data_IF_032000678706
#
_entry.id   IF_032000678706
#
_cell.length_a   1.000
_cell.length_b   1.000
_cell.length_c   1.000
_cell.angle_alpha   90.00
_cell.angle_beta   90.00
_cell.angle_gamma   90.00
#
_symmetry.space_group_name_H-M   'P 1'
#
loop_
_entity.id
_entity.type
_entity.pdbx_description
1 polymer ?
#
# COMPACT_ATOMS: atom_id res chain seq x y z
N UNK A 1 1.60 20.48 1.93
CA UNK A 1 1.62 19.51 0.76
C UNK A 1 0.63 18.41 0.83
N UNK A 2 -0.44 17.87 -0.16
CA UNK A 2 -1.32 16.66 0.66
C UNK A 2 -1.19 15.52 -0.37
N UNK A 3 -1.35 14.58 0.69
CA UNK A 3 -0.86 13.35 0.04
C UNK A 3 -1.90 12.50 0.41
N UNK A 4 -2.07 11.04 -0.91
CA UNK A 4 -3.14 9.80 -0.68
C UNK A 4 -2.17 8.80 -0.59
N UNK A 5 -2.03 8.52 0.70
CA UNK A 5 -1.53 6.96 1.32
C UNK A 5 -2.54 6.16 1.21
N UNK A 6 -2.72 5.11 0.12
CA UNK A 6 -3.33 3.48 -0.20
C UNK A 6 -2.88 2.57 0.22
N UNK A 7 -3.84 1.72 1.35
CA UNK A 7 -2.81 0.54 1.67
C UNK A 7 -3.83 -0.33 0.83
N UNK A 8 -3.58 -1.20 -0.32
CA UNK A 8 -4.42 -2.46 -0.78
C UNK A 8 -4.89 -3.31 0.01
N UNK A 9 -6.40 -4.15 -0.01
CA UNK A 9 -6.82 -5.52 0.90
C UNK A 9 -7.88 -5.58 0.64
N UNK A 10 -8.63 -6.12 1.31
CA UNK A 10 -9.96 -6.79 0.90
C UNK A 10 -10.18 -6.54 2.35
N UNK A 11 -11.67 -5.75 2.38
CA UNK A 11 -12.36 -6.02 3.87
C UNK A 11 -13.00 -7.33 4.07
N UNK A 12 -13.22 -8.23 4.03
CA UNK A 12 -13.92 -8.97 4.13
C UNK A 12 -12.90 -10.14 5.61
N UNK A 13 -13.89 -10.58 6.08
CA UNK A 13 -12.67 -10.48 7.78
C UNK A 13 -12.38 -12.12 7.46
N UNK A 14 -12.80 -13.05 6.22
CA UNK A 14 -11.62 -14.19 5.97
C UNK A 14 -10.44 -14.17 4.98
N UNK A 15 -10.03 -12.63 4.99
CA UNK A 15 -8.50 -12.52 4.40
C UNK A 15 -7.97 -11.49 5.52
N UNK A 16 -8.44 -11.41 6.57
CA UNK A 16 -7.40 -10.37 7.21
C UNK A 16 -6.41 -11.15 7.64
N UNK A 17 -5.14 -10.85 7.92
CA UNK A 17 -3.71 -11.27 7.84
C UNK A 17 -3.15 -11.60 7.06
N UNK A 18 -3.99 -11.98 5.75
CA UNK A 18 -3.36 -12.44 3.92
C UNK A 18 -2.28 -11.83 3.78
N UNK A 19 -1.16 -12.33 2.79
CA UNK A 19 0.11 -11.26 2.27
C UNK A 19 -0.89 -10.77 1.59
N UNK A 20 -2.20 -10.72 0.53
CA UNK A 20 -3.02 -9.80 -0.14
C UNK A 20 -3.42 -8.69 0.32
N UNK A 21 -3.79 -8.72 2.32
CA UNK A 21 -3.48 -7.60 2.47
C UNK A 21 -2.51 -7.03 3.35
N UNK A 22 -1.60 -7.06 2.81
CA UNK A 22 -0.37 -6.54 3.17
C UNK A 22 -0.12 -4.92 3.97
N UNK A 23 -1.12 -4.53 2.53
CA UNK A 23 -1.00 -3.07 2.74
C UNK A 23 -1.82 -2.74 3.86
N UNK A 24 -3.07 -3.04 4.25
CA UNK A 24 -3.95 -2.58 4.96
C UNK A 24 -3.14 -2.71 6.09
N UNK A 25 -2.05 -4.21 6.49
CA UNK A 25 -1.70 -4.16 8.04
C UNK A 25 -0.44 -2.79 7.91
N UNK A 26 0.16 -2.34 6.70
CA UNK A 26 1.60 -1.69 6.90
C UNK A 26 0.46 -0.08 6.80
N UNK A 27 -0.85 0.22 6.62
CA UNK A 27 -1.88 1.83 6.79
C UNK A 27 -1.92 1.30 8.06
N UNK A 28 -2.62 0.61 8.41
CA UNK A 28 -2.98 0.55 10.40
C UNK A 28 -1.85 0.92 11.19
N UNK A 29 -0.49 0.23 11.14
CA UNK A 29 0.63 0.77 11.74
C UNK A 29 0.76 2.36 11.86
N UNK A 30 0.75 2.76 10.29
CA UNK A 30 0.96 4.20 10.23
C UNK A 30 -0.10 5.05 10.63
N UNK A 31 -1.37 4.49 11.23
CA UNK A 31 -2.81 5.34 12.17
C UNK A 31 -2.18 5.36 13.12
N UNK A 32 -1.84 3.92 13.70
CA UNK A 32 -2.01 3.93 15.21
C UNK A 32 -0.50 4.46 15.41
N UNK A 33 0.36 4.83 14.81
CA UNK A 33 1.99 5.47 15.60
C UNK A 33 1.18 6.74 15.87
N UNK A 34 0.33 7.48 14.73
CA UNK A 34 -0.11 8.93 14.50
C UNK A 34 -1.38 9.29 15.77
N UNK A 35 -1.95 8.06 16.37
CA UNK A 35 -2.75 7.88 17.21
C UNK A 35 -3.74 8.83 16.76
N UNK A 36 -4.59 8.40 15.61
CA UNK A 36 -5.97 8.87 14.94
C UNK A 36 -6.53 7.61 14.58
N UNK A 37 -7.92 8.21 14.19
CA UNK A 37 -8.68 6.70 13.90
C UNK A 37 -9.06 6.50 12.30
N UNK A 38 -9.40 5.55 12.17
CA UNK A 38 -10.17 5.47 11.06
C UNK A 38 -11.61 5.62 10.71
N UNK A 39 -12.03 6.62 10.16
CA UNK A 39 -13.68 6.33 9.80
C UNK A 39 -14.26 5.76 8.71
N UNK A 40 -15.63 5.34 8.77
CA UNK A 40 -15.78 4.56 7.62
C UNK A 40 -16.34 5.56 6.34
N UNK A 41 -16.04 5.85 5.23
CA UNK A 41 -16.92 7.23 4.63
C UNK A 41 -16.74 6.00 2.95
N UNK A 42 -16.80 6.91 1.68
CA UNK A 42 -17.35 7.19 0.47
C UNK A 42 -15.90 5.95 -0.14
N UNK A 43 -16.36 5.06 -0.32
CA UNK A 43 -15.44 3.77 -1.47
C UNK A 43 -14.28 3.33 -0.10
N UNK A 44 -14.30 3.70 1.72
CA UNK A 44 -13.15 2.91 1.96
C UNK A 44 -12.85 3.72 3.48
N UNK A 45 -12.34 3.43 4.36
CA UNK A 45 -11.75 3.54 5.62
C UNK A 45 -11.03 4.70 5.26
N UNK A 46 -11.09 6.02 5.94
CA UNK A 46 -10.25 7.18 5.98
C UNK A 46 -9.11 7.45 7.19
N UNK A 47 -8.80 7.46 7.28
CA UNK A 47 -7.88 8.53 8.86
C UNK A 47 -7.15 9.76 8.05
N UNK A 48 -7.22 10.66 8.45
CA UNK A 48 -6.45 12.24 8.77
C UNK A 48 -5.08 12.69 9.38
N UNK A 49 -4.24 12.27 8.80
CA UNK A 49 -2.79 12.71 9.77
C UNK A 49 -2.08 13.61 9.12
N UNK A 50 -1.28 14.40 9.94
CA UNK A 50 -0.21 15.29 9.75
C UNK A 50 0.94 14.85 9.88
N UNK A 51 2.21 15.33 9.34
CA UNK A 51 4.15 15.36 9.72
C UNK A 51 4.35 16.25 9.53
N UNK A 52 4.81 17.14 9.96
CA UNK A 52 5.04 18.67 9.85
C UNK A 52 4.31 19.47 8.64
N UNK A 53 4.37 19.90 7.68
CA UNK A 53 3.85 20.77 7.05
C UNK A 53 2.92 19.94 5.33
N UNK A 54 2.94 18.24 6.10
CA UNK A 54 2.53 17.56 4.84
C UNK A 54 1.41 17.34 5.53
N UNK A 55 0.21 17.18 4.85
CA UNK A 55 -1.15 16.31 5.27
C UNK A 55 -1.28 15.02 4.60
N UNK A 56 -1.68 13.89 5.08
CA UNK A 56 -1.86 12.50 4.63
C UNK A 56 -3.24 12.49 4.74
N UNK A 57 -3.90 11.60 3.84
CA UNK A 57 -5.15 11.31 3.59
C UNK A 57 -4.95 9.38 3.61
N UNK A 58 -5.18 8.79 4.73
CA UNK A 58 -4.82 7.27 4.42
C UNK A 58 -5.91 6.48 4.36
N UNK A 59 -6.01 5.99 3.29
CA UNK A 59 -7.58 5.42 2.33
C UNK A 59 -6.68 3.73 2.49
N UNK A 60 -7.86 3.25 3.28
CA UNK A 60 -8.06 1.18 3.15
C UNK A 60 -9.26 1.03 2.44
N UNK A 61 -9.27 1.31 0.54
CA UNK A 61 -10.72 0.62 0.18
C UNK A 61 -11.31 -0.28 0.44
N UNK A 62 -12.42 -0.50 0.77
CA UNK A 62 -13.80 -1.07 0.75
C UNK A 62 -14.24 -1.84 -0.04
N UNK A 63 -13.58 -1.75 -1.53
CA UNK A 63 -13.95 -1.95 -2.75
C UNK A 63 -13.54 -3.85 -2.74
N UNK A 64 -14.13 -4.17 -3.79
CA UNK A 64 -13.34 -5.20 -3.88
C UNK A 64 -11.91 -5.22 -5.03
N UNK A 65 -11.04 -5.95 -4.38
CA UNK A 65 -9.27 -5.34 -4.97
C UNK A 65 -9.59 -5.17 -6.46
N UNK A 66 -10.02 -5.47 -7.49
CA UNK A 66 -9.68 -5.58 -8.79
C UNK A 66 -11.25 -4.20 -8.77
N UNK A 67 -11.10 -3.94 -7.51
CA UNK A 67 -12.17 -2.22 -7.93
C UNK A 67 -11.53 -1.16 -7.11
N UNK A 68 -10.11 -1.35 -6.80
CA UNK A 68 -9.74 -0.35 -6.13
C UNK A 68 -9.56 1.07 -6.52
N UNK A 69 -9.28 0.88 -7.67
CA UNK A 69 -8.87 2.06 -8.51
C UNK A 69 -10.23 2.99 -8.58
N UNK A 70 -11.97 2.82 -7.57
CA UNK A 70 -12.78 3.29 -7.61
C UNK A 70 -12.78 4.54 -6.52
N UNK A 71 -12.24 4.05 -5.64
CA UNK A 71 -11.65 4.64 -4.73
C UNK A 71 -10.42 5.74 -4.61
N UNK A 72 -9.34 4.96 -5.36
CA UNK A 72 -8.44 5.48 -5.42
C UNK A 72 -8.62 7.24 -5.98
N UNK A 73 -9.50 6.85 -7.58
CA UNK A 73 -9.55 8.11 -8.15
C UNK A 73 -10.81 8.62 -7.76
N UNK A 74 -11.49 8.27 -6.69
CA UNK A 74 -12.64 9.07 -6.03
C UNK A 74 -11.51 10.22 -4.93
N UNK A 75 -11.08 9.45 -4.38
CA UNK A 75 -10.18 10.39 -3.34
C UNK A 75 -9.13 11.26 -3.68
N UNK A 76 -8.58 10.89 -4.78
CA UNK A 76 -7.39 12.23 -5.50
C UNK A 76 -8.17 13.51 -5.92
N UNK A 77 -9.49 13.42 -6.48
CA UNK A 77 -10.56 14.19 -6.93
C UNK A 77 -10.78 15.12 -5.38
N UNK A 78 -11.51 14.12 -4.95
CA UNK A 78 -12.55 14.74 -3.72
C UNK A 78 -11.12 15.78 -2.87
N UNK A 79 -10.38 15.49 -2.52
CA UNK A 79 -9.10 16.14 -1.78
C UNK A 79 -8.22 17.04 -2.30
N UNK A 80 -8.10 16.91 -4.05
CA UNK A 80 -7.79 17.84 -4.84
C UNK A 80 -5.96 17.31 -4.92
N UNK A 81 -5.79 16.40 -4.89
CA UNK A 81 -4.31 15.49 -4.74
C UNK A 81 -4.22 15.19 -6.05
N UNK A 82 -2.95 15.56 -6.23
CA UNK A 82 -2.20 15.74 -7.77
C UNK A 82 -1.80 14.06 -7.96
N UNK A 83 -1.95 13.47 -8.63
CA UNK A 83 -1.85 12.05 -9.29
C UNK A 83 -0.01 11.48 -8.67
N UNK A 84 0.94 12.48 -8.89
CA UNK A 84 2.85 12.19 -8.13
C UNK A 84 2.50 12.69 -6.45
N UNK A 85 1.38 12.95 -5.76
CA UNK A 85 1.22 12.57 -4.50
C UNK A 85 0.66 11.47 -4.12
N UNK A 86 0.27 10.78 -4.80
CA UNK A 86 -0.19 9.16 -5.00
C UNK A 86 0.79 8.14 -4.20
N UNK A 87 0.35 7.29 -3.14
CA UNK A 87 1.59 6.19 -2.50
C UNK A 87 0.81 4.80 -2.55
N UNK A 88 0.83 3.99 -3.26
CA UNK A 88 -0.12 2.56 -3.23
C UNK A 88 1.06 1.98 -2.24
N UNK A 89 0.35 0.98 -1.44
CA UNK A 89 1.32 0.30 -0.84
C UNK A 89 0.49 -1.34 -1.23
N UNK A 90 1.10 -2.41 -1.37
CA UNK A 90 0.79 -3.64 -2.28
C UNK A 90 1.56 -4.47 -1.85
N UNK A 91 1.44 -6.29 -1.90
CA UNK A 91 2.21 -7.17 -2.16
C UNK A 91 2.77 -7.20 -3.40
N UNK A 92 4.38 -7.79 -3.19
CA UNK A 92 4.88 -7.97 -4.25
C UNK A 92 5.16 -9.64 -4.74
N UNK A 93 4.79 -10.44 -5.70
CA UNK A 93 5.20 -12.00 -5.65
C UNK A 93 6.73 -12.36 -6.39
N UNK A 94 7.50 -10.74 -6.79
CA UNK A 94 8.69 -11.08 -6.92
C UNK A 94 9.49 -10.44 -6.58
N UNK A 95 9.39 -9.74 -5.08
CA UNK A 95 9.93 -9.81 -3.91
C UNK A 95 10.14 -10.83 -3.03
N UNK A 96 11.17 -10.94 -2.27
CA UNK A 96 11.36 -11.46 -1.53
C UNK A 96 10.68 -11.42 -0.36
N UNK A 97 10.65 -11.96 0.88
CA UNK A 97 9.64 -11.41 2.02
C UNK A 97 10.40 -10.18 2.59
N UNK A 98 9.70 -9.41 3.12
CA UNK A 98 9.83 -8.37 3.34
C UNK A 98 10.60 -7.37 2.87
N UNK A 99 11.40 -7.69 1.76
CA UNK A 99 11.62 -6.39 1.01
C UNK A 99 10.82 -5.41 0.28
N UNK A 100 11.53 -3.98 0.49
CA UNK A 100 10.54 -3.24 0.56
C UNK A 100 11.33 -2.64 -0.86
N UNK A 101 10.52 -1.91 -1.86
CA UNK A 101 11.32 -1.09 -2.82
C UNK A 101 10.00 -0.69 -3.69
N UNK A 102 10.44 1.13 -3.28
CA UNK A 102 9.66 2.48 -3.47
C UNK A 102 9.82 2.50 -5.38
N UNK A 103 9.16 2.69 -5.72
CA UNK A 103 9.09 2.61 -7.62
C UNK A 103 7.69 4.27 -7.45
N UNK A 104 8.31 5.19 -8.52
CA UNK A 104 7.58 6.81 -8.76
C UNK A 104 6.68 5.85 -9.70
N UNK A 105 6.99 4.83 -10.70
CA UNK A 105 5.72 4.03 -12.06
C UNK A 105 6.49 2.70 -11.91
N UNK A 106 5.52 2.07 -12.97
CA UNK A 106 5.69 0.70 -13.19
C UNK A 106 4.65 0.31 -13.87
N UNK A 107 4.90 -1.45 -14.23
CA UNK A 107 3.70 -1.94 -14.25
C UNK A 107 2.82 -2.76 -13.02
N UNK A 108 1.80 -3.08 -13.76
CA UNK A 108 0.75 -3.71 -12.34
C UNK A 108 1.24 -4.89 -11.97
N UNK A 109 2.62 -5.81 -12.37
CA UNK A 109 3.07 -6.94 -12.49
C UNK A 109 2.09 -8.00 -11.88
N UNK A 110 0.69 -8.28 -12.93
CA UNK A 110 -0.46 -9.50 -12.53
C UNK A 110 -1.20 -8.43 -11.20
N UNK A 111 -0.85 -8.02 -10.59
CA UNK A 111 -1.75 -6.93 -9.33
C UNK A 111 -3.12 -6.66 -10.20
N UNK A 112 -4.07 -7.16 -9.52
CA UNK A 112 -5.55 -6.66 -9.72
C UNK A 112 -5.66 -5.60 -9.07
N UNK A 113 -5.37 -5.29 -7.93
CA UNK A 113 -5.47 -3.18 -7.87
C UNK A 113 -4.89 -2.32 -8.50
N UNK A 114 -3.83 -2.63 -8.78
CA UNK A 114 -2.66 -1.96 -9.22
C UNK A 114 -3.47 -1.87 -10.91
N UNK A 115 -3.94 -3.32 -11.50
CA UNK A 115 -4.23 -3.04 -12.76
C UNK A 115 -5.59 -1.99 -13.05
N UNK A 116 -6.53 -1.93 -11.80
CA UNK A 116 -7.82 -1.23 -11.93
C UNK A 116 -7.36 0.10 -11.75
N UNK A 117 -6.46 0.75 -10.59
CA UNK A 117 -6.25 2.01 -10.71
C UNK A 117 -5.61 2.50 -11.89
N UNK A 118 -4.12 1.66 -12.21
CA UNK A 118 -3.88 2.29 -13.75
C UNK A 118 -5.39 2.52 -14.84
N UNK A 119 -6.00 1.44 -14.81
CA UNK A 119 -6.78 1.73 -16.05
C UNK A 119 -7.75 2.92 -15.49
N UNK A 120 -8.02 3.61 -14.62
CA UNK A 120 -9.38 4.15 -13.91
C UNK A 120 -8.58 5.76 -14.14
N UNK A 121 -7.10 5.69 -13.80
CA UNK A 121 -6.34 6.78 -13.69
C UNK A 121 -5.82 7.07 -14.89
N UNK A 122 -5.92 5.77 -16.20
CA UNK A 122 -5.61 6.38 -16.99
C UNK A 122 -3.41 6.35 -17.61
N UNK A 123 -2.90 5.94 -16.21
CA UNK A 123 -1.63 5.99 -15.93
C UNK A 123 -1.13 4.92 -15.03
N UNK A 124 0.68 5.00 -15.71
CA UNK A 124 1.35 3.66 -14.46
C UNK A 124 2.26 5.23 -13.56
N UNK A 125 2.26 5.97 -14.10
CA UNK A 125 2.86 6.94 -13.27
C UNK A 125 2.50 7.54 -12.00
N UNK A 126 2.76 6.44 -10.93
CA UNK A 126 2.33 7.19 -9.44
C UNK A 126 3.57 6.08 -8.72
N UNK A 127 3.41 6.64 -7.71
CA UNK A 127 4.70 6.47 -6.61
C UNK A 127 3.44 4.80 -6.02
N UNK A 128 4.31 3.62 -6.03
CA UNK A 128 4.09 2.52 -5.31
C UNK A 128 5.24 1.91 -4.37
N UNK A 129 4.97 1.52 -2.97
CA UNK A 129 5.55 0.48 -2.31
C UNK A 129 5.30 -1.04 -2.53
N UNK A 130 5.89 -1.53 -2.72
CA UNK A 130 5.99 -2.90 -2.81
C UNK A 130 6.31 -3.54 -1.80
N UNK A 131 6.11 -4.30 -1.33
CA UNK A 131 6.02 -5.24 0.06
C UNK A 131 6.58 -6.79 -0.21
N UNK A 132 7.58 -7.08 -0.42
CA UNK A 132 7.98 -8.51 -0.71
C UNK A 132 6.97 -9.34 0.12
N UNK A 133 6.24 -10.77 -0.82
CA UNK A 133 5.56 -11.69 0.00
C UNK A 133 6.43 -13.13 -0.14
N UNK A 134 7.09 -12.72 -1.24
CA UNK A 134 8.04 -13.93 -2.10
C UNK A 134 6.95 -15.10 -2.76
N UNK A 135 7.44 -16.04 -3.48
CA UNK A 135 6.70 -16.77 -4.35
C UNK A 135 6.55 -18.64 -4.14
N UNK A 136 6.66 -18.97 -2.90
CA UNK A 136 6.96 -20.31 -2.85
C UNK A 136 5.55 -20.65 -2.92
N UNK A 137 5.34 -20.87 -3.73
CA UNK A 137 3.93 -21.83 -4.33
C UNK A 137 3.92 -22.97 -5.49
N UNK A 138 3.36 -23.86 -5.70
CA UNK A 138 3.24 -24.90 -6.80
C UNK A 138 2.50 -23.60 -8.19
N UNK A 139 3.35 -24.53 -9.09
CA UNK A 139 2.68 -23.95 -10.44
C UNK A 139 0.32 -23.72 -10.51
N UNK A 140 0.64 -22.63 -10.54
CA UNK A 140 -1.49 -22.54 -10.52
C UNK A 140 -1.67 -22.06 -9.20
N UNK A 141 -0.63 -21.93 -8.41
CA UNK A 141 -1.24 -21.59 -6.77
C UNK A 141 -1.25 -20.28 -6.36
N UNK A 142 -0.97 -19.37 -7.07
CA UNK A 142 -0.50 -18.27 -7.32
C UNK A 142 -1.93 -17.69 -6.05
N UNK A 143 -3.05 -17.47 -6.72
CA UNK A 143 -4.55 -17.11 -5.47
C UNK A 143 -4.42 -17.37 -4.56
N UNK A 144 -4.28 -18.85 -4.47
CA UNK A 144 -4.38 -19.45 -3.00
C UNK A 144 -3.09 -18.86 -1.68
N UNK A 145 -1.98 -18.82 -2.87
CA UNK A 145 -0.57 -18.53 -1.75
C UNK A 145 -0.87 -16.96 -1.49
N UNK A 146 -1.53 -15.74 -2.49
CA UNK A 146 -1.77 -14.28 -1.66
C UNK A 146 -2.97 -14.02 -0.83
N UNK A 147 -4.04 -15.15 -0.66
CA UNK A 147 -4.70 -15.36 0.34
C UNK A 147 -4.83 -15.96 1.27
N UNK A 148 -3.32 -16.54 1.88
CA UNK A 148 -2.84 -17.32 2.34
C UNK A 148 -2.44 -16.57 3.72
N UNK A 149 -1.80 -16.77 4.94
CA UNK A 149 -1.36 -15.95 5.42
C UNK A 149 0.04 -16.29 5.71
N UNK A 150 0.65 -16.00 6.51
CA UNK A 150 1.87 -15.37 6.68
C UNK A 150 2.54 -16.74 7.94
N UNK A 151 3.24 -16.86 7.39
CA UNK A 151 4.11 -18.53 8.28
C UNK A 151 4.85 -17.80 9.53
N UNK A 152 4.72 -19.04 10.90
CA UNK A 152 5.59 -18.11 12.07
C UNK A 152 6.31 -17.29 11.75
N UNK A 153 7.21 -17.60 11.37
CA UNK A 153 8.65 -17.34 11.13
C UNK A 153 8.40 -16.09 10.51
N UNK A 154 7.72 -15.76 9.50
CA UNK A 154 7.46 -14.75 8.79
C UNK A 154 7.22 -13.27 9.92
N UNK A 155 5.86 -13.58 10.55
CA UNK A 155 4.99 -13.13 11.69
C UNK A 155 6.64 -12.49 12.64
N UNK A 156 7.53 -13.38 12.80
CA UNK A 156 8.40 -12.97 13.61
C UNK A 156 8.71 -11.42 13.41
N UNK A 157 9.44 -11.67 12.01
CA UNK A 157 10.38 -10.46 11.10
C UNK A 157 9.30 -9.44 10.98
N UNK A 158 7.61 -9.44 11.04
CA UNK A 158 6.85 -8.43 10.64
C UNK A 158 7.26 -7.11 10.85
N UNK A 159 7.01 -7.15 12.99
CA UNK A 159 7.08 -5.59 13.30
C UNK A 159 8.23 -4.69 12.78
N UNK A 160 9.37 -5.30 12.36
CA UNK A 160 10.35 -4.47 12.07
C UNK A 160 10.22 -3.78 9.99
N UNK A 161 9.69 -5.08 9.64
CA UNK A 161 9.62 -4.58 8.45
C UNK A 161 8.35 -3.73 8.08
N UNK A 162 7.65 -3.67 8.67
CA UNK A 162 6.73 -3.05 9.04
C UNK A 162 6.60 -1.12 9.23
N UNK A 163 7.58 -1.70 10.39
CA UNK A 163 8.41 -0.17 10.91
C UNK A 163 8.94 0.68 10.11
N UNK A 164 9.83 0.03 9.38
CA UNK A 164 10.55 -0.01 8.06
C UNK A 164 9.57 0.95 6.86
N UNK A 165 8.62 0.22 6.73
CA UNK A 165 7.50 0.54 5.88
C UNK A 165 6.87 2.03 6.00
N UNK A 166 6.26 2.12 7.56
CA UNK A 166 6.17 3.10 8.04
C UNK A 166 6.93 4.39 7.83
N UNK A 167 8.34 4.54 8.36
CA UNK A 167 9.87 5.07 7.52
C UNK A 167 9.84 5.37 6.39
N UNK A 168 9.75 4.58 5.02
CA UNK A 168 9.56 4.68 3.76
C UNK A 168 8.64 5.91 3.43
N UNK A 169 7.15 5.50 4.18
CA UNK A 169 5.85 6.36 3.77
C UNK A 169 5.98 8.26 4.37
N UNK A 170 6.88 8.01 5.89
CA UNK A 170 6.74 9.46 6.04
C UNK A 170 8.38 9.90 5.11
N UNK A 171 9.12 9.11 4.78
CA UNK A 171 10.16 9.76 3.70
C UNK A 171 9.71 10.53 2.77
N UNK A 172 8.72 9.21 2.05
CA UNK A 172 8.03 9.74 1.08
C UNK A 172 7.37 11.10 0.25
N UNK A 173 6.74 11.31 2.03
CA UNK A 173 5.87 12.93 2.07
C UNK A 173 6.98 14.31 2.41
N UNK A 174 7.95 13.63 3.27
CA UNK A 174 8.74 14.60 3.63
C UNK A 174 10.14 14.91 2.70
N UNK A 175 10.87 14.18 2.31
CA UNK A 175 12.43 14.31 0.84
C UNK A 175 11.67 13.67 0.00
N UNK A 176 10.26 13.43 -0.99
CA UNK A 176 10.54 12.89 -1.97
C UNK A 176 10.64 11.38 -2.25
N UNK A 177 9.83 11.28 -3.84
CA UNK A 177 10.23 9.80 -4.01
C UNK A 177 11.51 9.48 -4.25
N UNK A 178 12.36 10.37 -5.24
CA UNK A 178 14.14 10.32 -5.03
C UNK A 178 14.82 9.57 -4.59
N UNK A 179 14.46 10.74 -3.32
CA UNK A 179 15.77 10.62 -1.92
C UNK A 179 15.09 9.61 -0.86
N UNK A 180 13.97 8.98 -1.57
CA UNK A 180 13.52 8.19 -0.32
C UNK A 180 14.22 6.58 -0.84
N UNK A 181 14.07 6.49 -2.33
CA UNK A 181 14.53 5.06 -2.86
C UNK A 181 16.12 4.74 -3.02
N UNK A 182 16.96 6.32 -2.99
CA UNK A 182 18.19 6.11 -2.35
C UNK A 182 18.50 5.79 -1.09
N UNK A 183 17.79 6.39 -0.22
CA UNK A 183 18.02 6.23 1.66
C UNK A 183 17.64 4.27 1.27
N UNK A 184 15.80 4.37 0.83
CA UNK A 184 15.59 3.06 1.43
C UNK A 184 15.78 1.07 0.29
N UNK A 185 15.72 1.79 -0.96
CA UNK A 185 15.78 0.57 -2.05
C UNK A 185 17.19 0.21 -1.73
N UNK A 186 17.10 -1.45 -1.69
CA UNK A 186 18.60 -1.92 -1.86
C UNK A 186 19.22 -1.98 -0.48
N UNK A 187 18.42 -1.72 0.72
CA UNK A 187 19.15 -1.68 2.06
C UNK A 187 18.64 -2.85 2.88
#
# INVERSE_FOLDING_TARGET
MKYLITGLGNIVSEYLGTRHNIGFRVVNALVEDAGVPFTEERYGAIARMRIKNCELIILKPNTFMNLSGNAVRYWLQKENIPVENLLVIVDDLALPFGTLRLKPKGSDAGHNGLKNIQQLLGTQEYSRLRFGIGSNFPRGGQINYVLGKFPPEELQEMPEKIKRAVEIIKSFCLAGVQNTMNQYNNK
#
